data_IF_529724599635
#
_entry.id   IF_529724599635
#
_cell.length_a   1.000
_cell.length_b   1.000
_cell.length_c   1.000
_cell.angle_alpha   90.00
_cell.angle_beta   90.00
_cell.angle_gamma   90.00
#
_symmetry.space_group_name_H-M   'P 1'
#
loop_
_entity.id
_entity.type
_entity.pdbx_description
1 polymer ?
#
# COMPACT_ATOMS: atom_id res chain seq x y z
N UNK A 1 -22.66 4.75 1.04
CA UNK A 1 -23.16 3.75 0.60
C UNK A 1 -23.37 2.59 1.65
N UNK A 2 -23.83 1.48 1.95
CA UNK A 2 -23.59 0.48 2.70
C UNK A 2 -22.23 -0.37 2.79
N UNK A 3 -21.98 -1.11 3.68
CA UNK A 3 -21.28 -1.92 4.02
C UNK A 3 -21.25 -3.48 3.44
N UNK A 4 -20.14 -3.76 2.58
CA UNK A 4 -20.63 -4.92 1.39
C UNK A 4 -19.48 -5.87 2.10
N UNK A 5 -20.09 -6.78 2.51
CA UNK A 5 -19.32 -8.25 3.16
C UNK A 5 -19.31 -9.28 2.60
N UNK A 6 -18.14 -9.29 1.90
CA UNK A 6 -17.39 -10.55 0.57
C UNK A 6 -16.44 -11.68 1.20
N UNK A 7 -15.93 -12.39 -0.07
CA UNK A 7 -14.63 -13.07 -0.14
C UNK A 7 -13.92 -12.73 -0.92
N UNK A 8 -12.68 -12.47 -0.82
CA UNK A 8 -11.72 -11.82 -2.19
C UNK A 8 -11.86 -13.28 -2.56
N UNK A 9 -10.48 -12.99 -3.83
CA UNK A 9 -10.05 -13.91 -4.54
C UNK A 9 -9.57 -15.47 -4.05
N UNK A 10 -8.47 -14.72 -2.52
CA UNK A 10 -7.92 -15.47 -1.78
C UNK A 10 -8.37 -16.16 -1.03
N UNK A 11 -9.91 -16.05 -0.88
CA UNK A 11 -10.96 -16.57 0.28
C UNK A 11 -10.68 -15.88 1.36
N UNK A 12 -10.23 -14.55 1.74
CA UNK A 12 -10.36 -13.75 2.95
C UNK A 12 -11.82 -13.01 2.78
N UNK A 13 -12.41 -13.23 3.63
CA UNK A 13 -13.69 -12.16 4.70
C UNK A 13 -13.08 -11.03 4.62
N UNK A 14 -13.88 -9.93 3.86
CA UNK A 14 -13.51 -8.31 3.74
C UNK A 14 -14.61 -7.34 4.41
N UNK A 15 -14.18 -6.35 4.62
CA UNK A 15 -15.97 -5.72 4.54
C UNK A 15 -15.36 -4.52 3.53
N UNK A 16 -16.36 -4.02 2.98
CA UNK A 16 -16.02 -3.19 1.56
C UNK A 16 -17.21 -1.69 1.70
N UNK A 17 -16.33 -0.94 1.19
CA UNK A 17 -17.33 0.49 1.32
C UNK A 17 -17.12 1.28 0.31
N UNK A 18 -17.42 1.16 -0.62
CA UNK A 18 -17.43 1.48 -2.48
C UNK A 18 -17.72 3.14 -2.25
N UNK A 19 -16.33 3.85 -3.41
CA UNK A 19 -16.77 4.98 -3.96
C UNK A 19 -16.11 6.03 -2.65
N UNK A 20 -15.61 5.30 -1.06
CA UNK A 20 -15.36 6.07 -0.18
C UNK A 20 -13.96 5.95 0.69
N UNK A 21 -13.32 6.77 0.78
CA UNK A 21 -11.91 6.42 1.76
C UNK A 21 -12.38 6.97 2.93
N UNK A 22 -13.06 6.13 4.10
CA UNK A 22 -13.58 6.39 5.33
C UNK A 22 -12.39 6.01 6.54
N UNK A 23 -12.48 7.47 6.97
CA UNK A 23 -11.55 7.77 7.94
C UNK A 23 -12.05 6.46 9.38
N UNK A 24 -11.43 6.36 10.03
CA UNK A 24 -11.43 4.60 11.17
C UNK A 24 -12.93 5.27 12.10
N UNK A 25 -13.51 6.40 12.71
CA UNK A 25 -14.52 6.52 13.27
C UNK A 25 -15.56 6.37 12.54
N UNK A 26 -15.63 6.59 11.51
CA UNK A 26 -16.66 6.69 10.24
C UNK A 26 -16.54 5.39 9.86
N UNK A 27 -16.05 4.48 9.55
CA UNK A 27 -16.15 3.07 8.70
C UNK A 27 -16.81 2.48 10.13
N UNK A 28 -16.10 2.82 11.42
CA UNK A 28 -16.49 1.88 12.75
C UNK A 28 -18.08 2.27 12.76
N UNK A 29 -18.41 3.56 12.55
CA UNK A 29 -19.84 3.91 12.66
C UNK A 29 -20.72 3.01 11.45
N UNK A 30 -20.15 2.71 10.38
CA UNK A 30 -20.37 2.18 9.28
C UNK A 30 -20.92 0.49 9.85
N UNK A 31 -19.79 -0.07 10.31
CA UNK A 31 -19.91 -1.43 10.66
C UNK A 31 -20.81 -1.89 11.84
N UNK A 32 -21.05 -0.87 12.70
CA UNK A 32 -21.70 -0.96 14.05
C UNK A 32 -23.53 -0.76 13.42
N UNK A 33 -23.80 0.21 12.60
CA UNK A 33 -24.85 -0.12 12.19
C UNK A 33 -25.18 -1.26 11.40
N UNK A 34 -24.45 -2.14 10.76
CA UNK A 34 -24.95 -3.14 10.62
C UNK A 34 -24.51 -4.29 11.13
N UNK A 35 -24.36 -4.17 12.56
CA UNK A 35 -24.49 -5.19 13.27
C UNK A 35 -22.60 -5.96 13.10
N UNK A 36 -21.99 -5.32 12.58
CA UNK A 36 -20.36 -6.04 12.10
C UNK A 36 -19.57 -5.62 13.20
N UNK A 37 -19.40 -6.89 13.98
CA UNK A 37 -18.09 -7.33 15.07
C UNK A 37 -16.70 -7.23 14.61
N UNK A 38 -15.30 -5.84 14.76
CA UNK A 38 -14.29 -6.09 14.84
C UNK A 38 -13.69 -5.64 16.10
N UNK A 39 -12.40 -6.87 16.57
CA UNK A 39 -12.17 -6.52 17.65
C UNK A 39 -11.06 -6.10 17.84
N UNK A 40 -10.56 -5.05 16.60
CA UNK A 40 -9.47 -4.53 16.40
C UNK A 40 -9.68 -3.36 15.99
N UNK A 41 -10.69 -2.87 15.50
CA UNK A 41 -11.20 -1.53 14.89
C UNK A 41 -11.97 -0.71 16.12
N UNK A 42 -12.88 -1.29 16.89
CA UNK A 42 -13.64 -1.01 18.32
C UNK A 42 -12.85 -0.90 19.70
N UNK A 43 -11.35 -1.11 19.01
CA UNK A 43 -10.61 -1.75 20.98
C UNK A 43 -10.66 0.17 21.67
N UNK A 44 -10.58 0.30 23.02
CA UNK A 44 -10.48 1.34 23.33
C UNK A 44 -8.89 1.50 23.70
N UNK A 45 -8.78 2.72 24.40
CA UNK A 45 -7.19 3.00 25.06
C UNK A 45 -6.11 2.79 24.29
N UNK A 46 -6.25 3.05 23.29
CA UNK A 46 -4.66 2.54 22.26
C UNK A 46 -3.71 3.64 22.68
N UNK A 47 -2.72 3.17 22.86
CA UNK A 47 -2.00 4.25 23.42
C UNK A 47 -1.85 5.28 22.16
N UNK A 48 -1.29 6.68 23.10
CA UNK A 48 -0.88 7.63 21.73
C UNK A 48 0.10 7.54 20.51
N UNK A 49 0.16 7.80 19.52
CA UNK A 49 0.67 7.14 18.56
C UNK A 49 1.16 8.76 17.55
N UNK A 50 2.04 8.72 16.74
CA UNK A 50 1.98 9.45 15.42
C UNK A 50 1.23 9.60 14.29
N UNK A 51 0.10 10.64 14.10
CA UNK A 51 -0.49 10.61 12.48
C UNK A 51 0.18 11.78 11.44
N UNK A 52 1.47 11.05 10.85
CA UNK A 52 2.30 12.07 9.79
C UNK A 52 1.36 12.37 9.00
N UNK A 53 1.59 12.97 7.66
CA UNK A 53 1.45 12.88 5.96
C UNK A 53 2.53 12.11 5.69
N UNK A 54 2.34 11.75 4.22
CA UNK A 54 3.20 11.08 3.87
C UNK A 54 3.42 11.64 2.42
N UNK A 55 4.53 12.18 1.35
CA UNK A 55 4.24 12.33 0.48
C UNK A 55 5.14 11.10 -0.45
N UNK A 56 4.23 10.28 -1.16
CA UNK A 56 4.64 9.20 -1.73
C UNK A 56 5.00 8.95 -3.34
N UNK A 57 6.21 8.97 -3.84
CA UNK A 57 5.99 8.83 -5.28
C UNK A 57 6.68 7.00 -5.69
N UNK A 58 6.70 6.91 -4.81
CA UNK A 58 7.28 4.79 -5.75
C UNK A 58 6.21 4.14 -5.27
N UNK A 59 5.83 3.06 -5.76
CA UNK A 59 4.78 2.29 -5.81
C UNK A 59 5.92 0.70 -5.91
N UNK A 60 5.26 -0.54 -5.01
CA UNK A 60 5.90 -1.69 -5.29
C UNK A 60 4.66 -2.70 -5.75
N UNK A 61 5.18 -4.04 -6.51
CA UNK A 61 4.60 -4.87 -6.72
C UNK A 61 5.19 -5.82 -6.43
N UNK A 62 4.63 -6.87 -5.06
CA UNK A 62 5.54 -7.91 -4.47
C UNK A 62 4.76 -9.58 -5.07
N UNK A 63 5.69 -10.52 -5.31
CA UNK A 63 5.29 -11.58 -6.12
C UNK A 63 5.95 -12.72 -5.32
N UNK A 64 5.72 -14.01 -5.86
CA UNK A 64 6.24 -15.38 -5.85
C UNK A 64 6.77 -15.40 -7.02
N UNK A 65 7.34 -17.04 -6.77
CA UNK A 65 8.22 -17.48 -8.12
C UNK A 65 7.09 -17.36 -9.89
N UNK A 66 6.07 -17.71 -9.39
CA UNK A 66 5.04 -18.02 -9.89
C UNK A 66 4.52 -16.85 -10.65
N UNK A 67 4.42 -15.74 -10.50
CA UNK A 67 4.14 -14.51 -10.85
C UNK A 67 5.56 -13.61 -11.53
N UNK A 68 6.84 -14.22 -10.84
CA UNK A 68 7.94 -13.69 -11.45
C UNK A 68 8.25 -14.05 -12.93
N UNK A 69 8.10 -15.42 -13.02
CA UNK A 69 8.00 -16.02 -14.14
C UNK A 69 7.43 -15.53 -15.42
N UNK A 70 5.12 -15.41 -14.46
CA UNK A 70 4.66 -15.02 -15.66
C UNK A 70 4.71 -13.65 -16.48
N UNK A 71 5.62 -12.59 -15.09
CA UNK A 71 6.24 -11.31 -15.27
C UNK A 71 7.36 -11.31 -16.47
N UNK A 72 8.51 -12.10 -16.42
CA UNK A 72 9.55 -12.72 -16.85
C UNK A 72 9.63 -12.94 -18.39
N UNK A 73 9.34 -13.82 -18.14
CA UNK A 73 8.92 -15.38 -19.52
C UNK A 73 7.72 -15.24 -20.00
N UNK A 74 6.09 -15.07 -19.55
CA UNK A 74 5.09 -15.67 -20.16
C UNK A 74 4.50 -14.36 -21.20
N UNK A 75 5.31 -13.22 -20.38
CA UNK A 75 4.85 -11.59 -20.64
C UNK A 75 5.33 -10.87 -21.18
N UNK A 76 6.53 -11.51 -21.41
CA UNK A 76 8.02 -10.27 -21.92
C UNK A 76 8.12 -9.46 -21.28
N UNK A 77 8.10 -9.59 -20.02
CA UNK A 77 8.12 -7.99 -19.22
C UNK A 77 6.84 -7.47 -19.28
N UNK A 78 5.90 -7.87 -19.24
CA UNK A 78 4.62 -7.24 -18.93
C UNK A 78 3.98 -7.86 -17.55
N UNK A 79 2.94 -6.72 -17.16
CA UNK A 79 2.59 -6.89 -15.72
C UNK A 79 0.34 -7.25 -16.53
N UNK A 80 0.06 -8.26 -15.78
CA UNK A 80 -1.56 -8.26 -15.96
C UNK A 80 -2.48 -8.57 -14.88
N UNK A 81 -3.97 -8.52 -14.96
CA UNK A 81 -4.65 -8.46 -13.68
C UNK A 81 -4.95 -10.00 -13.79
N UNK A 82 -5.03 -10.50 -15.17
CA UNK A 82 -5.17 -12.06 -14.60
C UNK A 82 -3.80 -13.13 -15.01
N UNK A 83 -3.64 -14.22 -14.30
CA UNK A 83 -3.25 -15.35 -14.41
C UNK A 83 -3.72 -15.97 -15.89
N UNK A 84 -2.67 -16.30 -16.96
CA UNK A 84 -3.42 -16.79 -17.99
C UNK A 84 -4.09 -18.48 -17.84
N UNK A 85 -4.04 -19.02 -16.80
CA UNK A 85 -4.25 -20.22 -16.87
C UNK A 85 -5.87 -20.45 -16.62
N UNK A 86 -6.07 -19.64 -15.55
CA UNK A 86 -7.22 -19.91 -15.61
C UNK A 86 -8.16 -19.48 -16.27
N UNK A 87 -9.31 -20.45 -17.07
CA UNK A 87 -10.08 -20.42 -17.68
C UNK A 87 -11.43 -19.91 -17.72
N UNK A 88 -11.97 -19.16 -18.47
CA UNK A 88 -13.37 -17.96 -18.05
C UNK A 88 -14.73 -19.07 -17.59
N UNK A 89 -14.54 -20.49 -16.51
CA UNK A 89 -15.00 -21.15 -15.67
C UNK A 89 -15.24 -20.51 -14.42
N UNK A 90 -14.14 -19.81 -13.36
CA UNK A 90 -14.12 -19.15 -11.84
C UNK A 90 -15.09 -18.65 -11.91
N UNK A 91 -16.51 -18.61 -11.49
CA UNK A 91 -17.74 -17.24 -11.56
C UNK A 91 -17.09 -16.43 -9.93
N UNK A 92 -16.07 -16.45 -9.27
CA UNK A 92 -15.64 -15.61 -7.99
C UNK A 92 -14.86 -14.16 -8.62
N UNK A 93 -15.99 -13.63 -9.50
CA UNK A 93 -15.90 -12.28 -9.62
C UNK A 93 -15.37 -11.40 -8.82
N UNK A 94 -14.81 -10.39 -8.73
CA UNK A 94 -14.61 -9.10 -7.45
C UNK A 94 -15.30 -8.64 -7.85
N UNK A 95 -15.74 -7.43 -6.53
CA UNK A 95 -17.33 -7.17 -6.59
C UNK A 95 -17.67 -6.21 -7.86
N UNK A 96 -17.02 -6.68 -9.38
CA UNK A 96 -17.47 -5.87 -10.29
C UNK A 96 -17.15 -6.62 -11.63
N UNK A 97 -16.57 -7.81 -11.19
CA UNK A 97 -15.48 -8.90 -12.56
C UNK A 97 -14.76 -7.96 -12.92
N UNK A 98 -13.96 -6.62 -12.48
CA UNK A 98 -13.05 -5.87 -12.50
C UNK A 98 -11.48 -6.70 -12.92
N UNK A 99 -10.81 -6.35 -13.69
CA UNK A 99 -9.43 -6.79 -14.15
C UNK A 99 -8.68 -5.40 -13.54
N UNK A 100 -7.60 -5.96 -12.24
CA UNK A 100 -7.52 -4.59 -11.67
C UNK A 100 -6.17 -5.19 -11.30
N UNK A 101 -4.59 -4.42 -11.67
CA UNK A 101 -3.04 -4.61 -11.38
C UNK A 101 -3.12 -3.85 -10.24
N UNK A 102 -2.91 -4.51 -8.93
CA UNK A 102 -2.37 -3.84 -7.80
C UNK A 102 -1.37 -3.20 -7.59
N UNK A 103 -0.79 -2.57 -6.82
CA UNK A 103 0.33 -2.15 -6.44
C UNK A 103 0.05 -1.00 -5.01
N UNK A 104 1.39 -1.82 -3.93
CA UNK A 104 1.09 -1.22 -2.69
C UNK A 104 1.63 0.60 -3.07
N UNK A 105 1.86 1.35 -2.13
CA UNK A 105 2.97 2.54 -2.05
C UNK A 105 4.20 1.75 -1.25
N UNK A 106 5.37 2.22 -1.80
CA UNK A 106 6.23 1.79 -1.18
C UNK A 106 7.32 2.69 -0.47
N UNK A 107 7.60 2.95 1.12
CA UNK A 107 8.10 3.93 1.52
C UNK A 107 9.59 3.89 2.50
N UNK A 108 10.81 4.51 2.04
CA UNK A 108 11.59 4.56 2.12
C UNK A 108 12.11 5.02 3.39
N UNK A 109 13.26 5.55 3.69
CA UNK A 109 13.88 5.95 4.55
C UNK A 109 13.98 7.49 4.90
N UNK A 110 14.05 8.40 3.46
CA UNK A 110 13.88 9.59 3.24
C UNK A 110 12.37 10.04 3.60
N UNK A 111 11.25 9.28 2.45
CA UNK A 111 9.64 9.66 3.11
C UNK A 111 9.43 9.46 4.10
N UNK A 112 10.26 8.38 4.98
CA UNK A 112 9.82 8.49 6.65
C UNK A 112 10.70 9.96 7.44
N UNK A 113 11.56 10.06 7.34
CA UNK A 113 12.06 11.52 8.07
C UNK A 113 11.73 12.78 7.10
N UNK A 114 11.06 12.92 5.59
CA UNK A 114 10.52 13.71 5.67
C UNK A 114 9.07 14.00 6.11
N UNK A 115 8.50 12.98 6.29
CA UNK A 115 6.88 12.75 7.25
C UNK A 115 7.27 13.15 7.95
N UNK A 116 7.74 13.03 8.95
CA UNK A 116 8.33 13.32 10.60
C UNK A 116 8.54 14.42 10.32
N UNK A 117 9.60 14.98 9.95
CA UNK A 117 9.91 16.60 9.47
C UNK A 117 8.95 17.50 9.10
N UNK A 118 8.29 17.16 8.63
CA UNK A 118 6.63 17.84 8.34
C UNK A 118 5.22 18.23 9.76
N UNK A 119 4.93 16.30 10.35
CA UNK A 119 4.35 16.59 11.51
C UNK A 119 5.16 17.33 12.33
N UNK A 120 6.51 17.37 12.42
CA UNK A 120 7.29 18.36 13.87
C UNK A 120 7.19 19.84 13.54
N UNK A 121 7.44 20.23 12.55
CA UNK A 121 7.08 21.21 11.78
C UNK A 121 5.46 21.93 12.18
N UNK A 122 4.54 21.18 11.74
CA UNK A 122 3.40 21.56 12.05
C UNK A 122 2.64 21.73 13.24
N UNK A 123 3.62 20.46 14.27
CA UNK A 123 2.87 20.69 15.85
C UNK A 123 3.75 21.54 16.41
N UNK A 124 4.95 22.21 15.89
CA UNK A 124 5.96 23.75 16.67
C UNK A 124 6.19 23.71 15.83
N UNK A 125 5.79 25.17 14.95
CA UNK A 125 5.95 26.10 14.04
C UNK A 125 6.97 26.73 14.19
N UNK A 126 7.11 27.48 15.96
CA UNK A 126 8.23 27.77 16.19
C UNK A 126 9.66 27.72 16.71
N UNK A 127 9.79 26.26 16.24
CA UNK A 127 11.06 25.42 16.68
C UNK A 127 12.16 26.20 16.15
N UNK A 128 13.38 26.50 16.87
CA UNK A 128 14.56 26.90 16.68
C UNK A 128 15.32 25.62 15.83
N UNK A 129 16.45 26.31 15.17
CA UNK A 129 17.37 25.06 14.38
C UNK A 129 17.94 24.70 15.15
N UNK A 130 18.21 24.44 16.37
CA UNK A 130 18.90 23.75 17.47
C UNK A 130 18.10 22.74 18.12
N UNK A 131 16.94 23.10 18.08
CA UNK A 131 16.04 22.26 18.88
C UNK A 131 15.18 21.27 17.74
N UNK A 132 15.72 21.27 16.73
CA UNK A 132 15.32 20.67 15.48
C UNK A 132 16.85 19.46 15.68
N UNK A 133 17.49 19.76 15.53
CA UNK A 133 18.88 18.85 15.54
C UNK A 133 18.80 17.79 16.72
N UNK A 134 18.40 18.15 17.70
CA UNK A 134 18.31 17.78 19.10
C UNK A 134 17.15 16.62 19.21
N UNK A 135 16.33 16.62 17.94
CA UNK A 135 15.21 15.64 18.29
C UNK A 135 15.91 14.60 17.48
N UNK A 136 15.19 13.45 18.55
CA UNK A 136 15.94 11.86 17.45
C UNK A 136 14.13 11.35 16.83
N UNK A 137 14.75 10.73 16.12
CA UNK A 137 14.20 10.28 14.88
C UNK A 137 12.99 9.02 16.09
N UNK A 138 11.71 9.13 15.75
CA UNK A 138 11.06 8.21 16.37
C UNK A 138 10.11 7.76 15.46
N UNK A 139 9.48 8.00 14.04
CA UNK A 139 8.30 7.78 13.36
C UNK A 139 8.38 6.26 13.07
N UNK A 140 10.00 6.32 12.36
CA UNK A 140 10.20 4.68 12.30
C UNK A 140 9.97 3.69 13.23
N UNK A 141 9.96 4.36 14.62
CA UNK A 141 9.92 3.35 15.68
C UNK A 141 8.50 2.87 15.97
N UNK A 142 7.65 3.62 15.22
CA UNK A 142 5.81 3.50 15.50
C UNK A 142 5.27 2.25 14.35
N UNK A 143 5.90 3.06 12.79
CA UNK A 143 6.23 1.84 11.86
C UNK A 143 6.03 0.52 11.74
N UNK A 144 5.39 -0.04 12.45
CA UNK A 144 5.29 -2.01 12.46
C UNK A 144 4.41 -2.65 12.08
N UNK A 145 3.15 -1.53 10.87
CA UNK A 145 2.52 -2.51 10.53
C UNK A 145 3.41 -2.87 8.74
N UNK A 146 3.08 -3.70 8.36
CA UNK A 146 3.08 -3.91 6.59
C UNK A 146 3.29 -3.32 6.43
N UNK A 147 2.40 -2.13 6.18
CA UNK A 147 2.17 -1.17 4.83
C UNK A 147 3.63 -0.36 4.94
N UNK A 148 4.66 -0.28 6.50
CA UNK A 148 5.85 0.84 6.53
C UNK A 148 6.83 -0.49 6.33
N UNK A 149 6.72 -2.02 6.33
CA UNK A 149 7.70 -2.92 6.19
C UNK A 149 8.59 -3.03 4.68
N UNK A 150 9.80 -3.29 4.66
CA UNK A 150 10.72 -4.04 3.53
C UNK A 150 10.40 -5.57 3.02
N UNK A 151 9.90 -6.00 3.98
CA UNK A 151 9.35 -7.72 4.31
C UNK A 151 8.31 -7.56 3.05
N UNK A 152 8.56 -8.83 2.47
CA UNK A 152 6.88 -8.84 1.44
C UNK A 152 6.28 -9.72 2.26
N UNK A 153 4.59 -9.65 1.95
CA UNK A 153 3.69 -10.89 2.47
C UNK A 153 3.78 -11.65 1.97
N UNK A 154 3.71 -11.22 0.45
CA UNK A 154 3.26 -12.04 -0.95
C UNK A 154 4.04 -13.11 -1.56
N UNK A 155 5.25 -12.59 -1.49
CA UNK A 155 6.27 -13.57 -1.97
C UNK A 155 7.95 -12.63 -1.91
N UNK A 156 9.10 -13.51 -2.38
CA UNK A 156 10.30 -12.92 -2.53
C UNK A 156 10.92 -11.97 -3.74
N UNK A 157 9.71 -11.32 -4.38
CA UNK A 157 10.10 -11.03 -5.25
C UNK A 157 9.65 -9.30 -5.42
N UNK A 158 10.22 -8.34 -5.40
CA UNK A 158 9.70 -7.26 -5.40
C UNK A 158 9.94 -6.02 -6.55
N UNK A 159 8.92 -5.48 -7.47
CA UNK A 159 9.47 -4.40 -8.22
C UNK A 159 8.91 -2.97 -7.84
N UNK A 160 9.45 -2.47 -7.74
CA UNK A 160 9.91 -0.55 -7.45
C UNK A 160 9.46 0.26 -8.18
N UNK A 161 8.78 1.10 -8.20
CA UNK A 161 8.49 1.93 -9.56
C UNK A 161 7.99 3.67 -9.21
N UNK A 162 8.55 4.52 -9.72
CA UNK A 162 7.98 5.76 -9.54
C UNK A 162 6.55 5.87 -10.06
N UNK A 163 5.79 6.33 -9.12
CA UNK A 163 4.58 6.55 -9.66
C UNK A 163 4.41 7.39 -11.35
N UNK A 164 4.67 8.35 -10.84
CA UNK A 164 4.95 9.21 -12.72
C UNK A 164 5.52 7.88 -13.47
N UNK A 165 6.24 7.13 -13.87
CA UNK A 165 6.92 6.03 -14.73
C UNK A 165 5.48 5.36 -14.73
N UNK A 166 5.09 4.52 -14.05
CA UNK A 166 3.97 3.51 -14.25
C UNK A 166 2.49 4.39 -15.00
N UNK A 167 1.82 5.29 -14.61
CA UNK A 167 1.39 6.88 -15.03
C UNK A 167 1.82 6.67 -16.17
N UNK A 168 2.93 7.46 -16.72
CA UNK A 168 3.31 7.22 -18.33
C UNK A 168 2.98 5.97 -18.95
N UNK A 169 3.61 5.34 -18.63
CA UNK A 169 3.51 3.98 -19.14
C UNK A 169 2.05 3.54 -19.46
N UNK A 170 1.54 3.98 -18.32
CA UNK A 170 -0.68 3.26 -18.58
C UNK A 170 -0.90 4.53 -19.76
N UNK A 171 -0.68 5.64 -19.41
CA UNK A 171 -0.94 6.57 -20.79
C UNK A 171 -0.70 6.05 -22.16
N UNK A 172 0.68 5.84 -22.16
CA UNK A 172 1.49 5.68 -23.56
C UNK A 172 0.29 4.29 -23.96
N UNK A 173 0.36 3.26 -23.13
CA UNK A 173 -0.21 1.64 -23.82
C UNK A 173 -1.34 1.65 -23.91
N UNK A 174 -2.14 2.04 -22.61
CA UNK A 174 -3.35 1.80 -22.36
C UNK A 174 -4.48 2.72 -22.11
N UNK A 175 -4.19 4.17 -22.68
CA UNK A 175 -4.72 5.40 -22.82
C UNK A 175 -4.40 5.96 -23.98
N UNK A 176 -3.88 5.70 -25.06
CA UNK A 176 -3.50 6.14 -26.32
C UNK A 176 -3.00 7.45 -25.86
N UNK A 177 -2.22 8.02 -25.00
CA UNK A 177 -1.73 9.39 -25.17
C UNK A 177 -2.05 10.08 -24.12
N UNK A 178 -3.60 9.60 -23.47
CA UNK A 178 -4.45 10.51 -22.64
C UNK A 178 -3.98 10.74 -21.15
N UNK A 179 -3.94 11.45 -20.47
CA UNK A 179 -3.82 11.51 -19.38
C UNK A 179 -5.14 10.72 -18.42
N UNK A 180 -4.28 9.05 -17.53
CA UNK A 180 -4.83 7.88 -16.79
C UNK A 180 -6.09 8.95 -15.71
N UNK A 181 -7.08 8.74 -15.19
CA UNK A 181 -8.04 8.86 -14.03
C UNK A 181 -7.72 8.11 -13.18
N UNK A 182 -7.13 9.46 -11.89
CA UNK A 182 -7.13 8.54 -10.56
C UNK A 182 -8.59 8.79 -10.05
N UNK A 183 -9.35 8.06 -9.27
CA UNK A 183 -10.56 7.79 -8.42
C UNK A 183 -10.23 7.13 -7.15
N UNK A 184 -11.24 7.57 -5.77
CA UNK A 184 -11.30 6.58 -4.67
C UNK A 184 -12.31 5.50 -5.24
N UNK A 185 -11.62 4.29 -5.06
CA UNK A 185 -12.08 3.21 -5.02
C UNK A 185 -12.99 2.57 -3.87
N UNK A 186 -12.64 2.15 -3.04
CA UNK A 186 -13.36 1.71 -2.15
C UNK A 186 -12.11 1.77 -0.69
N UNK A 187 -13.05 1.76 0.67
CA UNK A 187 -12.66 1.18 2.00
C UNK A 187 -12.83 0.05 2.18
N UNK A 188 -11.43 -0.80 2.33
CA UNK A 188 -11.91 -2.79 3.24
C UNK A 188 -10.93 -2.84 4.06
N UNK A 189 -12.09 -3.14 5.07
CA UNK A 189 -11.24 -3.28 6.09
C UNK A 189 -11.44 -5.21 6.11
N UNK A 190 -10.31 -5.45 6.37
CA UNK A 190 -10.00 -6.94 7.14
C UNK A 190 -9.85 -7.32 8.17
N UNK A 191 -9.42 -8.22 8.88
CA UNK A 191 -8.61 -8.65 9.59
C UNK A 191 -8.13 -7.63 11.23
N UNK A 192 -7.14 -6.94 10.46
CA UNK A 192 -6.62 -6.01 11.43
C UNK A 192 -5.95 -4.66 10.51
N UNK A 193 -5.59 -4.81 8.76
CA UNK A 193 -5.78 -4.00 8.21
C UNK A 193 -6.71 -3.30 7.15
N UNK A 194 -6.90 -1.69 7.08
CA UNK A 194 -7.80 -0.57 6.49
C UNK A 194 -7.36 -0.55 5.29
N UNK A 195 -7.64 -1.27 4.12
CA UNK A 195 -6.90 -0.95 3.18
C UNK A 195 -7.74 0.41 2.18
N UNK A 196 -6.99 1.59 1.77
CA UNK A 196 -8.00 2.40 1.04
C UNK A 196 -7.10 2.36 -0.49
N UNK A 197 -7.95 2.14 -1.20
CA UNK A 197 -7.85 1.83 -2.68
C UNK A 197 -8.01 2.74 -3.77
N UNK A 198 -6.79 3.16 -4.65
CA UNK A 198 -7.07 4.15 -5.71
C UNK A 198 -7.32 3.39 -7.02
N UNK A 199 -8.14 3.97 -7.21
CA UNK A 199 -8.14 3.16 -9.26
C UNK A 199 -7.56 4.19 -9.92
N UNK A 200 -6.84 3.76 -10.66
CA UNK A 200 -6.29 4.29 -12.26
C UNK A 200 -6.68 3.76 -13.21
N UNK A 201 -7.88 4.21 -14.17
CA UNK A 201 -8.31 3.64 -15.03
C UNK A 201 -8.24 4.28 -16.42
N UNK A 202 -8.77 4.50 -17.21
CA UNK A 202 -8.46 4.83 -19.05
C UNK A 202 -9.19 5.81 -19.28
N UNK A 203 -9.58 7.10 -19.78
CA UNK A 203 -10.54 7.91 -19.62
C UNK A 203 -11.58 7.42 -20.97
N UNK A 204 -11.42 6.44 -21.39
CA UNK A 204 -12.29 5.18 -22.37
C UNK A 204 -13.49 4.53 -21.26
N UNK A 205 -12.69 4.29 -20.11
CA UNK A 205 -13.71 3.72 -19.53
C UNK A 205 -14.51 4.38 -18.04
N UNK A 206 -14.48 5.84 -18.78
CA UNK A 206 -15.19 6.53 -17.57
C UNK A 206 -16.50 6.63 -17.27
N UNK A 207 -17.18 5.82 -18.39
CA UNK A 207 -18.63 5.73 -18.21
C UNK A 207 -19.15 4.63 -17.01
N UNK A 208 -18.08 3.66 -16.89
CA UNK A 208 -17.85 2.32 -16.41
C UNK A 208 -17.48 2.80 -14.68
N UNK A 209 -16.77 3.83 -14.38
CA UNK A 209 -16.22 4.16 -13.46
C UNK A 209 -16.78 5.92 -12.61
N UNK A 210 -17.76 6.31 -13.29
CA UNK A 210 -18.28 7.65 -12.94
C UNK A 210 -19.10 7.73 -11.75
N UNK A 211 -19.13 6.61 -10.97
CA UNK A 211 -20.22 6.63 -9.56
C UNK A 211 -18.57 6.74 -8.61
N UNK A 212 -17.11 6.22 -8.88
CA UNK A 212 -16.15 6.66 -8.29
C UNK A 212 -16.03 8.21 -8.35
N UNK A 213 -15.80 9.09 -6.99
CA UNK A 213 -15.19 10.35 -7.22
C UNK A 213 -13.67 10.71 -7.74
N UNK A 214 -13.73 11.65 -8.10
CA UNK A 214 -11.86 11.89 -8.95
C UNK A 214 -11.11 12.16 -7.29
N UNK A 215 -10.18 11.31 -7.52
CA UNK A 215 -8.74 11.61 -6.01
C UNK A 215 -8.47 13.26 -6.63
N UNK A 216 -9.18 13.78 -5.27
CA UNK A 216 -8.90 15.35 -5.16
C UNK A 216 -8.01 15.32 -4.48
N UNK A 217 -7.12 16.77 -4.64
CA UNK A 217 -6.29 17.15 -3.45
C UNK A 217 -6.85 17.90 -2.29
N UNK A 218 -7.45 17.05 -1.14
CA UNK A 218 -8.40 17.84 -0.02
C UNK A 218 -7.28 17.34 1.30
N UNK A 219 -7.43 18.37 1.71
CA UNK A 219 -6.27 18.35 3.02
C UNK A 219 -7.14 17.65 4.25
N UNK A 220 -8.43 17.05 4.41
CA UNK A 220 -8.95 16.02 5.25
C UNK A 220 -8.54 14.96 5.15
N UNK A 221 -8.54 14.36 3.86
CA UNK A 221 -8.63 13.32 3.06
C UNK A 221 -7.44 11.86 3.43
N UNK A 222 -7.70 10.70 3.70
CA UNK A 222 -6.71 9.47 4.21
C UNK A 222 -6.10 9.51 3.11
N UNK A 223 -6.03 9.79 1.76
CA UNK A 223 -5.56 9.75 0.49
C UNK A 223 -5.70 11.06 -0.47
N UNK A 224 -4.57 11.40 -0.90
CA UNK A 224 -4.51 12.72 -1.95
C UNK A 224 -3.66 12.58 -3.44
N UNK A 225 -4.09 12.85 -4.30
CA UNK A 225 -2.90 12.96 -5.79
C UNK A 225 -2.50 14.13 -5.75
N UNK A 226 -1.35 14.66 -5.78
CA UNK A 226 -1.07 15.76 -6.17
C UNK A 226 0.40 15.99 -6.88
N UNK A 227 0.79 16.50 -8.15
CA UNK A 227 1.83 16.69 -8.69
C UNK A 227 2.86 15.03 -8.88
N UNK A 228 2.13 14.43 -9.31
CA UNK A 228 2.62 13.07 -8.90
C UNK A 228 2.83 12.33 -7.89
N UNK A 229 2.57 12.31 -6.89
CA UNK A 229 2.99 12.10 -5.94
C UNK A 229 1.61 11.49 -5.30
N UNK A 230 1.16 10.71 -4.17
CA UNK A 230 0.07 10.21 -3.50
C UNK A 230 0.31 10.36 -1.99
N UNK A 231 -0.56 11.29 -1.89
CA UNK A 231 -0.52 12.37 -0.49
C UNK A 231 -0.85 11.44 0.73
N UNK A 232 -0.17 10.16 1.50
CA UNK A 232 -1.55 9.21 2.26
C UNK A 232 -0.98 9.63 3.82
N UNK A 233 -2.37 9.79 4.78
CA UNK A 233 -2.41 10.38 5.57
C UNK A 233 -2.76 9.36 6.92
N UNK A 234 -2.22 8.45 7.23
CA UNK A 234 -2.46 7.40 7.71
C UNK A 234 -2.90 7.53 9.24
N UNK A 235 -4.43 7.23 9.61
CA UNK A 235 -5.17 7.26 11.21
C UNK A 235 -4.60 6.07 11.67
N UNK A 236 -3.61 4.88 11.06
CA UNK A 236 -3.04 3.63 12.48
C UNK A 236 -2.52 3.53 11.56
N UNK A 237 -1.11 3.78 11.99
CA UNK A 237 0.42 3.17 11.34
C UNK A 237 0.75 1.82 11.87
N UNK A 238 0.40 1.66 13.14
CA UNK A 238 1.44 0.54 14.19
C UNK A 238 -0.13 -0.70 14.13
N UNK A 239 0.93 -1.85 13.60
CA UNK A 239 0.20 -3.23 13.76
C UNK A 239 0.15 -3.01 15.79
N UNK A 240 1.28 -3.19 15.85
CA UNK A 240 1.07 -2.94 17.46
C UNK A 240 1.87 -2.04 18.32
N UNK A 241 1.40 -1.78 18.89
CA UNK A 241 1.26 -0.77 20.06
C UNK A 241 2.06 -1.31 21.56
N UNK A 242 3.53 -0.99 21.32
CA UNK A 242 4.74 -1.17 22.18
C UNK A 242 4.91 -0.06 22.52
N UNK A 243 4.53 1.36 21.66
CA UNK A 243 5.53 2.63 22.41
C UNK A 243 4.11 3.38 22.80
N UNK A 244 4.09 4.70 23.45
CA UNK A 244 3.80 5.84 23.36
C UNK A 244 4.22 6.97 22.95
N UNK A 245 4.06 7.68 22.28
CA UNK A 245 3.99 8.87 21.74
C UNK A 245 3.78 10.37 23.07
N UNK A 246 4.92 10.68 23.44
CA UNK A 246 5.00 11.54 24.54
C UNK A 246 5.06 13.09 24.30
N UNK A 247 4.65 14.11 23.39
CA UNK A 247 4.99 15.30 23.57
C UNK A 247 5.36 16.36 24.40
N UNK A 248 6.67 16.59 24.41
CA UNK A 248 7.54 17.63 25.35
C UNK A 248 7.40 19.63 24.85
N UNK A 249 6.24 19.98 25.10
CA UNK A 249 5.85 21.16 24.32
C UNK A 249 7.15 22.26 24.75
N UNK A 250 7.39 22.20 26.33
CA UNK A 250 8.40 22.89 26.55
C UNK A 250 9.92 23.06 25.73
N UNK A 251 9.97 21.66 24.99
CA UNK A 251 10.93 21.61 24.57
C UNK A 251 10.75 21.32 22.75
N UNK A 252 9.54 21.50 22.32
CA UNK A 252 9.39 21.39 20.81
C UNK A 252 9.77 20.08 20.34
N UNK A 253 9.22 19.12 21.17
CA UNK A 253 10.17 17.94 20.93
C UNK A 253 8.80 16.83 20.96
N UNK A 254 8.99 16.13 20.51
CA UNK A 254 8.26 14.33 20.44
C UNK A 254 9.26 13.66 21.62
N UNK A 255 8.83 12.08 21.81
CA UNK A 255 9.60 11.43 22.09
C UNK A 255 8.70 9.82 22.20
N UNK A 256 9.46 8.99 21.33
CA UNK A 256 8.40 7.73 21.85
C UNK A 256 9.25 6.92 23.12
N UNK A 257 8.51 6.56 24.29
CA UNK A 257 8.46 6.07 25.10
C UNK A 257 7.96 4.39 25.46
N UNK A 258 8.66 3.36 26.11
CA UNK A 258 8.13 2.17 25.85
C UNK A 258 7.04 2.23 26.78
N UNK A 259 6.23 1.05 26.33
CA UNK A 259 5.49 0.86 27.76
C UNK A 259 5.68 -0.26 28.58
N UNK A 260 5.79 -0.04 30.05
CA UNK A 260 6.90 -0.61 30.77
C UNK A 260 6.26 -2.05 30.84
N UNK A 261 5.24 -2.44 30.66
CA UNK A 261 4.53 -3.77 30.58
C UNK A 261 4.29 -4.41 29.26
N UNK A 262 5.00 -5.71 28.95
CA UNK A 262 5.14 -6.12 27.78
C UNK A 262 4.00 -6.73 27.30
N UNK A 263 2.70 -7.00 28.50
CA UNK A 263 1.35 -7.63 28.10
C UNK A 263 0.49 -6.77 27.89
N UNK A 264 0.82 -5.81 28.12
CA UNK A 264 0.18 -4.49 27.40
C UNK A 264 -0.13 -4.50 26.66
N UNK A 265 1.05 -4.50 25.31
CA UNK A 265 1.17 -4.45 23.61
C UNK A 265 -0.13 -4.66 23.38
N UNK A 266 -1.17 -3.71 22.55
CA UNK A 266 -2.36 -3.20 22.18
C UNK A 266 -2.14 -3.66 20.81
N UNK A 267 -2.39 -5.02 20.18
CA UNK A 267 -2.93 -5.11 18.75
C UNK A 267 -4.30 -4.34 18.47
N UNK A 268 -3.75 -3.34 17.24
CA UNK A 268 -5.04 -2.31 16.94
C UNK A 268 -4.87 -2.44 15.49
N UNK A 269 -6.36 -1.89 14.92
CA UNK A 269 -6.21 -1.84 12.79
C UNK A 269 -4.91 -0.67 12.52
N UNK A 270 -4.62 -1.10 11.40
CA UNK A 270 -3.04 -0.70 10.25
C UNK A 270 -4.00 -0.29 9.09
N UNK A 271 -3.44 1.41 8.82
CA UNK A 271 -3.57 1.60 7.59
C UNK A 271 -3.21 1.45 6.30
N UNK A 272 -3.44 0.73 5.32
CA UNK A 272 -2.49 0.70 4.11
C UNK A 272 -3.09 1.40 2.45
N UNK A 273 -2.32 1.73 1.92
CA UNK A 273 -3.09 2.67 0.21
C UNK A 273 -2.39 1.20 -0.76
N UNK A 274 -3.54 1.06 -1.55
CA UNK A 274 -3.43 0.01 -2.74
C UNK A 274 -3.75 0.84 -4.21
N UNK A 275 -3.22 0.87 -4.83
CA UNK A 275 -3.17 1.45 -6.48
C UNK A 275 -3.53 0.20 -7.45
N UNK A 276 -4.74 0.44 -7.92
CA UNK A 276 -4.99 -0.30 -8.54
C UNK A 276 -5.07 0.18 -10.08
N UNK A 277 -4.60 -0.78 -11.12
CA UNK A 277 -4.79 0.00 -12.56
C UNK A 277 -5.89 -0.79 -13.15
N UNK A 278 -6.58 -0.58 -13.66
CA UNK A 278 -7.67 -0.83 -14.41
C UNK A 278 -6.92 -1.27 -15.68
N UNK A 279 -7.36 -2.81 -16.47
CA UNK A 279 -6.81 -3.35 -17.15
C UNK A 279 -7.92 -4.31 -18.08
N UNK A 280 -8.44 -3.96 -19.36
CA UNK A 280 -9.13 -4.42 -19.77
C UNK A 280 -9.01 -5.47 -20.64
N UNK A 281 -9.95 -6.54 -19.89
CA UNK A 281 -9.43 -8.24 -20.73
C UNK A 281 -7.83 -8.70 -20.65
N UNK A 282 -7.26 -9.05 -21.87
CA UNK A 282 -6.17 -9.62 -21.81
C UNK A 282 -4.52 -8.45 -21.90
N UNK A 283 -4.83 -7.15 -21.40
CA UNK A 283 -4.09 -6.12 -21.31
C UNK A 283 -2.94 -6.30 -20.64
N UNK A 284 -1.73 -5.49 -21.26
CA UNK A 284 -0.38 -6.01 -20.16
C UNK A 284 -0.23 -4.45 -20.13
N UNK A 285 0.44 -4.31 -18.92
CA UNK A 285 1.51 -2.69 -18.70
C UNK A 285 2.91 -3.39 -19.20
N UNK A 286 3.71 -3.11 -19.88
CA UNK A 286 4.76 -3.78 -20.35
C UNK A 286 5.98 -2.65 -19.92
N UNK A 287 6.83 -3.39 -19.65
CA UNK A 287 8.55 -2.36 -19.39
C UNK A 287 9.74 -3.22 -20.10
N UNK A 288 10.66 -2.40 -21.07
CA UNK A 288 11.58 -3.01 -21.33
C UNK A 288 12.66 -4.13 -20.25
N UNK A 289 13.02 -5.09 -20.89
CA UNK A 289 13.54 -5.97 -19.96
C UNK A 289 14.58 -5.49 -19.00
N UNK A 290 15.40 -4.60 -19.09
CA UNK A 290 16.16 -3.56 -18.61
C UNK A 290 15.90 -3.54 -17.65
N UNK A 291 14.91 -2.65 -17.75
CA UNK A 291 14.11 -1.41 -16.68
C UNK A 291 13.62 -2.49 -15.43
N UNK A 292 13.51 -3.69 -16.00
CA UNK A 292 12.38 -4.55 -15.07
C UNK A 292 13.30 -5.45 -14.18
N UNK A 293 14.39 -5.79 -14.87
CA UNK A 293 15.97 -5.91 -13.52
C UNK A 293 15.71 -4.93 -12.91
N UNK A 294 16.18 -3.79 -13.41
CA UNK A 294 16.99 -2.75 -12.41
C UNK A 294 15.79 -2.37 -11.28
N UNK A 295 14.51 -2.32 -11.53
CA UNK A 295 13.53 -2.27 -10.29
C UNK A 295 13.38 -3.56 -9.79
N UNK A 296 13.72 -4.96 -10.33
CA UNK A 296 13.56 -5.95 -9.16
C UNK A 296 14.44 -5.92 -8.12
N UNK A 297 13.77 -6.53 -6.80
CA UNK A 297 14.84 -6.64 -5.64
C UNK A 297 14.35 -8.27 -4.95
N UNK A 298 15.27 -8.40 -3.91
CA UNK A 298 14.80 -9.35 -3.16
C UNK A 298 13.83 -8.83 -1.79
N UNK A 299 13.21 -9.71 -1.82
CA UNK A 299 12.75 -9.69 -0.42
C UNK A 299 12.10 -10.71 0.77
N UNK A 300 12.45 -10.19 2.16
CA UNK A 300 12.51 -11.62 3.28
C UNK A 300 10.81 -11.49 3.81
N UNK A 301 10.30 -12.79 4.39
CA UNK A 301 9.08 -12.64 4.34
C UNK A 301 8.64 -11.94 5.68
N UNK A 302 7.61 -11.28 5.57
CA UNK A 302 7.09 -10.15 6.20
C UNK A 302 5.82 -11.31 7.44
N UNK A 303 5.04 -10.59 8.06
CA UNK A 303 4.41 -11.48 9.06
C UNK A 303 3.00 -10.46 8.75
N UNK A 304 1.90 -10.47 9.23
CA UNK A 304 1.77 -11.84 8.57
C UNK A 304 1.87 -12.03 7.31
N UNK A 305 1.71 -13.38 6.76
CA UNK A 305 1.59 -13.58 5.18
C UNK A 305 0.53 -13.58 4.72
N UNK A 306 0.55 -13.29 3.37
CA UNK A 306 -0.92 -13.23 3.29
C UNK A 306 -1.78 -14.63 2.83
N UNK A 307 -1.42 -15.38 2.72
CA UNK A 307 -1.90 -17.13 2.28
C UNK A 307 -0.92 -18.13 2.77
N UNK A 308 -1.33 -19.04 3.90
CA UNK A 308 -0.38 -20.23 4.10
C UNK A 308 0.17 -20.78 2.82
N UNK A 309 -0.47 -20.50 1.66
CA UNK A 309 0.64 -21.51 0.70
C UNK A 309 1.48 -19.76 -0.01
N UNK A 310 1.42 -18.81 0.28
CA UNK A 310 2.77 -17.64 -0.25
C UNK A 310 4.05 -18.94 0.34
N UNK A 311 4.88 -18.91 -1.12
CA UNK A 311 6.26 -20.12 -0.97
C UNK A 311 7.28 -18.77 -0.95
N UNK A 312 7.78 -18.65 -0.18
CA UNK A 312 9.13 -17.77 -0.05
C UNK A 312 10.36 -18.37 -0.36
N UNK A 313 11.12 -18.04 -0.93
CA UNK A 313 12.98 -18.94 -1.91
C UNK A 313 13.72 -17.64 -0.86
N UNK A 314 14.61 -19.14 -0.58
CA UNK A 314 16.06 -18.21 -0.31
C UNK A 314 16.33 -17.09 -1.30
N UNK A 315 17.61 -16.39 -0.52
CA UNK A 315 18.06 -15.38 -1.14
C UNK A 315 18.91 -16.13 -2.58
N UNK A 316 19.66 -17.27 -1.99
CA UNK A 316 20.11 -18.05 -3.37
C UNK A 316 19.62 -18.70 -4.19
N UNK A 317 18.77 -19.07 -4.07
CA UNK A 317 17.69 -19.36 -5.12
C UNK A 317 16.77 -18.34 -5.73
N UNK A 318 16.52 -17.25 -5.11
CA UNK A 318 15.88 -16.02 -6.13
C UNK A 318 17.09 -15.43 -6.69
N UNK A 319 17.91 -15.26 -6.55
CA UNK A 319 19.17 -15.01 -7.67
C UNK A 319 19.46 -15.80 -8.59
N UNK A 320 19.39 -17.15 -8.36
CA UNK A 320 19.89 -18.07 -9.47
C UNK A 320 19.14 -18.32 -10.65
N UNK A 321 17.48 -18.27 -9.94
CA UNK A 321 16.35 -17.95 -10.93
C UNK A 321 16.10 -16.18 -11.65
N UNK A 322 16.45 -15.60 -10.88
CA UNK A 322 16.56 -14.08 -11.51
C UNK A 322 17.71 -13.95 -12.93
N UNK A 323 18.76 -14.47 -12.26
CA UNK A 323 19.94 -14.93 -13.10
C UNK A 323 19.46 -15.61 -14.22
N UNK A 324 18.49 -16.98 -14.06
CA UNK A 324 18.48 -17.36 -15.41
C UNK A 324 17.52 -16.43 -16.42
N UNK A 325 16.57 -15.93 -15.75
CA UNK A 325 15.38 -14.57 -16.51
C UNK A 325 16.18 -13.90 -17.25
N UNK A 326 17.48 -12.88 -16.52
CA UNK A 326 17.81 -12.18 -16.88
C UNK A 326 19.83 -12.15 -17.13
N UNK A 327 20.07 -13.32 -17.98
CA UNK A 327 21.45 -13.56 -17.86
C UNK A 327 22.26 -12.50 -18.33
N UNK A 328 22.29 -11.66 -18.78
CA UNK A 328 23.31 -10.53 -19.20
C UNK A 328 22.81 -9.16 -18.63
N UNK A 329 22.14 -9.48 -17.61
CA UNK A 329 22.20 -7.94 -16.65
C UNK A 329 22.85 -8.35 -15.31
N UNK A 330 23.97 -7.48 -14.85
CA UNK A 330 24.70 -8.13 -13.78
C UNK A 330 24.07 -7.24 -12.42
N UNK A 331 23.08 -6.91 -12.74
CA UNK A 331 22.46 -5.68 -10.94
C UNK A 331 22.78 -6.72 -10.39
N UNK A 332 22.73 -6.39 -9.26
CA UNK A 332 22.74 -6.62 -7.61
C UNK A 332 20.96 -7.28 -7.48
N UNK A 333 20.70 -8.48 -6.34
CA UNK A 333 19.08 -8.32 -6.25
C UNK A 333 19.18 -7.90 -4.76
N UNK A 334 19.73 -6.88 -4.21
CA UNK A 334 19.67 -6.20 -2.96
C UNK A 334 18.43 -5.74 -2.61
#
# INVERSE_FOLDING_TARGET
MDVVVRNNRRGHREFAVQAEHLKLPELGLRLKAQDIHNNYLFKDNIPEYPRPEFWVSQLRHDTDEYGLFGIAVESDGGFCARDREEGPEDPEEGPEGLDLLWWSLSLGAEEMASAEQRLLQTRYPDRTEEQAREQKSFLQRFATSPAFLDTSRLGSYRFTFPLEELLKRYREQLCVGHEPILRVYETVLYKQEVMYSVLVHSHYNNDLFEKYPLLQDNDDGVCAYRDGQIIWRPEAMCQTHSLKLVPKPYQNQDVAHLIPDPQKHQFYVWDNIAVAFHMDGSQMLTFDRYNLRHHLRFCEPGTPQFSPDCEFTTYEEAKDMVDCYWPYYPTPLY
#
